data_IF_304343496408
#
_entry.id   IF_304343496408
#
_cell.length_a   1.000
_cell.length_b   1.000
_cell.length_c   1.000
_cell.angle_alpha   90.00
_cell.angle_beta   90.00
_cell.angle_gamma   90.00
#
_symmetry.space_group_name_H-M   'P 1'
#
loop_
_entity.id
_entity.type
_entity.pdbx_description
1 polymer ?
#
# COMPACT_ATOMS: atom_id res chain seq x y z
N UNK A 1 -6.86 -18.81 8.14
CA UNK A 1 -7.80 -17.27 8.31
C UNK A 1 -6.57 -17.00 7.30
N UNK A 2 -6.34 -16.65 5.69
CA UNK A 2 -5.65 -15.54 4.92
C UNK A 2 -5.94 -13.76 4.39
N UNK A 3 -4.79 -13.15 5.04
CA UNK A 3 -5.41 -11.47 5.27
C UNK A 3 -3.84 -11.54 3.83
N UNK A 4 -4.46 -10.32 2.91
CA UNK A 4 -3.38 -9.75 2.36
C UNK A 4 -3.74 -8.31 2.24
N UNK A 5 -2.24 -7.12 2.63
CA UNK A 5 -2.16 -5.91 2.57
C UNK A 5 -1.82 -5.49 1.86
N UNK A 6 -1.53 -6.30 0.60
CA UNK A 6 -0.82 -5.23 -0.34
C UNK A 6 -0.94 -6.16 -1.92
N UNK A 7 -1.60 -5.23 -2.21
CA UNK A 7 -2.42 -6.35 -3.62
C UNK A 7 -2.26 -5.35 -4.35
N UNK A 8 -2.27 -5.48 -6.07
CA UNK A 8 -2.07 -4.45 -7.37
C UNK A 8 -3.23 -5.06 -8.16
N UNK A 9 -4.21 -3.62 -8.63
CA UNK A 9 -4.76 -4.21 -9.86
C UNK A 9 -4.48 -3.48 -11.46
N UNK A 10 -5.44 -3.76 -12.07
CA UNK A 10 -4.81 -3.00 -13.46
C UNK A 10 -4.84 -1.44 -13.51
N UNK A 11 -5.25 -1.26 -12.35
CA UNK A 11 -4.73 0.34 -11.95
C UNK A 11 -3.70 0.94 -12.10
N UNK A 12 -2.89 0.14 -12.34
CA UNK A 12 -1.41 0.14 -12.17
C UNK A 12 -0.53 -1.11 -12.76
N UNK A 13 0.00 -2.36 -12.48
CA UNK A 13 0.84 -3.31 -12.71
C UNK A 13 0.13 -4.63 -12.44
N UNK A 14 -1.12 -4.87 -11.85
CA UNK A 14 -1.70 -6.06 -12.09
C UNK A 14 -3.19 -6.50 -12.82
N UNK A 15 -3.41 -7.63 -13.11
CA UNK A 15 -3.72 -8.38 -14.16
C UNK A 15 -5.33 -7.86 -13.83
N UNK A 16 -6.02 -8.00 -12.82
CA UNK A 16 -7.58 -8.15 -12.38
C UNK A 16 -8.20 -6.83 -12.14
N UNK A 17 -9.18 -6.46 -12.81
CA UNK A 17 -9.74 -5.40 -12.17
C UNK A 17 -10.30 -5.25 -10.70
N UNK A 18 -10.41 -3.96 -9.57
CA UNK A 18 -10.58 -3.99 -8.60
C UNK A 18 -11.49 -5.04 -8.47
N UNK A 19 -12.93 -5.33 -8.51
CA UNK A 19 -13.92 -5.84 -8.01
C UNK A 19 -13.19 -7.85 -8.68
N UNK A 20 -12.79 -7.86 -9.87
CA UNK A 20 -12.37 -8.99 -9.74
C UNK A 20 -11.40 -9.76 -8.94
N UNK A 21 -10.37 -8.72 -8.34
CA UNK A 21 -8.94 -9.69 -7.54
C UNK A 21 -10.07 -9.48 -6.01
N UNK A 22 -10.60 -8.58 -5.58
CA UNK A 22 -11.85 -8.72 -4.47
C UNK A 22 -12.58 -10.34 -4.58
N UNK A 23 -13.01 -10.65 -6.00
CA UNK A 23 -13.76 -11.73 -6.14
C UNK A 23 -13.02 -13.22 -5.98
N UNK A 24 -11.83 -13.13 -6.62
CA UNK A 24 -10.92 -14.21 -6.50
C UNK A 24 -10.65 -14.51 -5.23
N UNK A 25 -10.47 -12.75 -4.48
CA UNK A 25 -9.79 -13.28 -2.74
C UNK A 25 -10.78 -14.14 -2.17
N UNK A 26 -12.16 -13.82 -2.34
CA UNK A 26 -13.35 -14.37 -1.74
C UNK A 26 -13.33 -16.11 -2.28
N UNK A 27 -13.03 -16.37 -3.56
CA UNK A 27 -12.98 -17.54 -3.95
C UNK A 27 -12.22 -18.62 -2.94
N UNK A 28 -10.80 -18.03 -2.98
CA UNK A 28 -9.70 -18.48 -2.58
C UNK A 28 -9.81 -18.55 -0.65
N UNK A 29 -10.63 -18.25 -0.13
CA UNK A 29 -11.06 -18.08 1.21
C UNK A 29 -10.46 -17.13 2.20
N UNK A 30 -9.91 -16.06 1.78
CA UNK A 30 -9.65 -14.76 2.02
C UNK A 30 -10.34 -13.64 2.72
N UNK A 31 -10.30 -13.65 4.37
CA UNK A 31 -11.13 -12.76 5.02
C UNK A 31 -10.70 -10.92 5.02
N UNK A 32 -9.88 -10.54 4.68
CA UNK A 32 -9.22 -9.54 4.27
C UNK A 32 -8.71 -9.41 3.07
N UNK A 33 -8.12 -8.45 1.95
CA UNK A 33 -7.77 -8.05 1.31
C UNK A 33 -7.78 -6.58 1.29
N UNK A 34 -6.51 -5.95 0.99
CA UNK A 34 -6.41 -4.42 0.62
C UNK A 34 -5.65 -4.49 -0.90
N UNK A 35 -6.56 -3.22 -1.66
CA UNK A 35 -6.17 -2.70 -3.14
C UNK A 35 -5.29 -1.43 -3.02
N UNK A 36 -3.79 -1.94 -3.13
CA UNK A 36 -2.89 -0.71 -2.89
C UNK A 36 -2.26 -0.49 -3.81
N UNK A 37 -3.13 0.05 -5.20
CA UNK A 37 -1.89 0.15 -6.71
C UNK A 37 -1.03 1.35 -6.34
N UNK A 38 -0.12 1.20 -7.08
CA UNK A 38 0.78 2.52 -7.66
C UNK A 38 0.22 3.49 -7.92
N UNK A 39 0.57 4.53 -6.73
CA UNK A 39 0.37 6.04 -7.09
C UNK A 39 1.43 6.39 -6.74
N UNK A 40 1.05 8.00 -7.19
CA UNK A 40 1.62 9.44 -7.37
C UNK A 40 0.09 10.55 -7.07
N UNK A 41 0.55 11.94 -7.34
CA UNK A 41 -0.09 12.45 -7.75
C UNK A 41 -1.40 12.71 -8.60
N UNK A 42 -0.77 12.02 -9.70
CA UNK A 42 -1.21 11.78 -11.14
C UNK A 42 -2.54 11.41 -11.26
N UNK A 43 -2.63 10.17 -10.27
CA UNK A 43 -3.67 9.34 -9.93
C UNK A 43 -4.08 8.92 -8.85
N UNK A 44 -3.75 9.64 -7.64
CA UNK A 44 -3.59 9.43 -6.26
C UNK A 44 -5.47 9.31 -5.84
N UNK A 45 -6.40 10.34 -6.45
CA UNK A 45 -7.66 10.85 -6.40
C UNK A 45 -8.28 9.51 -7.12
N UNK A 46 -7.58 9.91 -8.29
CA UNK A 46 -8.52 8.44 -8.70
C UNK A 46 -8.65 7.39 -8.65
N UNK A 47 -7.71 6.61 -8.21
CA UNK A 47 -7.42 4.98 -7.66
C UNK A 47 -8.14 5.47 -6.33
N UNK A 48 -7.64 5.97 -5.44
CA UNK A 48 -8.52 5.61 -4.12
C UNK A 48 -10.58 5.45 -4.52
N UNK A 49 -10.10 6.53 -5.42
CA UNK A 49 -11.96 6.89 -5.26
C UNK A 49 -12.90 5.56 -6.08
N UNK A 50 -12.28 4.91 -6.71
CA UNK A 50 -12.61 3.53 -7.33
C UNK A 50 -12.31 2.39 -6.75
N UNK A 51 -11.22 2.38 -6.18
CA UNK A 51 -11.05 1.51 -5.31
C UNK A 51 -12.25 1.45 -4.35
N UNK A 52 -12.50 2.42 -3.82
CA UNK A 52 -13.22 2.86 -2.71
C UNK A 52 -14.68 2.34 -2.79
N UNK A 53 -15.07 2.54 -3.97
CA UNK A 53 -16.39 2.21 -4.55
C UNK A 53 -16.71 0.28 -4.73
N UNK A 54 -15.58 -0.08 -5.56
CA UNK A 54 -15.39 -1.56 -5.91
C UNK A 54 -15.57 -2.29 -3.80
N UNK A 55 -14.61 -1.71 -3.07
CA UNK A 55 -14.46 -2.34 -1.65
C UNK A 55 -16.03 -2.27 -0.98
N UNK A 56 -16.58 -1.33 -1.03
CA UNK A 56 -18.03 -0.74 -0.15
C UNK A 56 -18.62 -2.04 -1.17
N UNK A 57 -18.54 -2.12 -1.80
CA UNK A 57 -19.55 -2.79 -3.06
C UNK A 57 -19.69 -4.36 -2.49
N UNK A 58 -17.95 -4.83 -2.47
CA UNK A 58 -17.45 -6.07 -2.21
C UNK A 58 -17.84 -6.37 -1.09
N UNK A 59 -17.64 -5.70 0.08
CA UNK A 59 -17.96 -5.84 1.99
C UNK A 59 -19.66 -5.87 1.99
N UNK A 60 -20.84 -5.42 0.93
CA UNK A 60 -21.69 -5.50 1.00
C UNK A 60 -22.89 -6.37 0.51
N UNK A 61 -22.27 -7.26 -0.26
CA UNK A 61 -22.74 -8.05 -0.54
C UNK A 61 -22.19 -9.25 -0.92
N UNK A 62 -20.70 -10.05 -0.03
CA UNK A 62 -19.89 -10.48 0.00
C UNK A 62 -19.28 -10.83 1.17
N UNK A 63 -19.12 -12.20 2.06
CA UNK A 63 -18.45 -11.70 3.26
C UNK A 63 -16.84 -12.24 3.25
N UNK A 64 -16.46 -10.61 2.72
CA UNK A 64 -14.92 -10.47 3.02
C UNK A 64 -14.71 -8.71 3.25
N UNK A 65 -13.60 -8.59 3.97
CA UNK A 65 -12.88 -7.48 4.44
C UNK A 65 -12.17 -6.50 3.46
N UNK A 66 -12.90 -6.04 2.65
CA UNK A 66 -12.30 -5.04 1.29
C UNK A 66 -11.55 -3.78 1.78
N UNK A 67 -10.40 -3.46 1.67
CA UNK A 67 -9.74 -2.52 2.32
C UNK A 67 -8.91 -1.48 0.89
N UNK A 68 -9.81 -0.36 1.00
CA UNK A 68 -9.14 0.71 -0.14
C UNK A 68 -7.98 1.38 0.63
N UNK A 69 -6.87 1.48 -0.22
CA UNK A 69 -5.57 1.70 -0.23
C UNK A 69 -4.95 2.60 -1.56
N UNK A 70 -3.27 2.69 -1.18
CA UNK A 70 -2.58 3.35 -1.93
C UNK A 70 -1.05 2.85 -1.65
N UNK A 71 -0.44 2.73 -2.79
CA UNK A 71 1.11 2.14 -2.34
C UNK A 71 1.98 3.69 -3.28
N UNK A 72 2.57 5.09 -2.05
CA UNK A 72 3.05 5.69 -2.84
C UNK A 72 4.76 4.94 -3.61
N UNK A 73 4.40 5.38 -5.16
CA UNK A 73 6.37 4.94 -5.55
C UNK A 73 6.62 6.12 -6.31
N UNK A 74 7.96 6.15 -5.87
CA UNK A 74 8.39 6.87 -7.12
C UNK A 74 8.74 8.36 -6.53
N UNK A 75 8.17 8.40 -5.70
CA UNK A 75 7.65 9.85 -5.36
C UNK A 75 8.39 10.77 -4.65
N UNK A 76 8.70 12.05 -4.47
CA UNK A 76 10.23 12.53 -3.95
C UNK A 76 9.90 12.42 -2.52
N UNK A 77 10.85 12.26 -1.85
CA UNK A 77 11.30 11.64 -0.42
C UNK A 77 10.27 12.75 0.63
N UNK A 78 10.99 14.05 0.34
CA UNK A 78 9.89 15.56 1.03
C UNK A 78 8.00 15.64 0.81
N UNK A 79 7.82 15.02 -0.16
CA UNK A 79 6.62 14.97 -0.52
C UNK A 79 5.59 13.59 0.50
N UNK A 80 5.95 12.70 0.89
CA UNK A 80 6.23 11.50 1.18
C UNK A 80 4.58 11.51 2.41
N UNK A 81 4.81 12.39 3.40
CA UNK A 81 4.30 12.62 4.53
C UNK A 81 2.67 13.61 3.65
N UNK A 82 3.04 14.16 3.06
CA UNK A 82 1.73 15.24 2.79
C UNK A 82 1.35 14.52 1.72
N UNK A 83 1.57 13.62 0.67
CA UNK A 83 0.89 12.50 0.02
C UNK A 83 0.00 11.73 0.91
N UNK A 84 0.93 11.03 1.59
CA UNK A 84 0.11 10.01 2.75
C UNK A 84 -1.10 10.50 3.29
N UNK A 85 -1.34 11.66 4.02
CA UNK A 85 -1.81 12.87 4.26
C UNK A 85 -2.93 12.91 3.70
N UNK A 86 -2.92 13.38 2.09
CA UNK A 86 -4.03 13.32 1.37
C UNK A 86 -4.42 12.13 0.93
N UNK A 87 -3.54 11.48 0.93
CA UNK A 87 -4.59 9.91 0.79
C UNK A 87 -5.35 9.35 1.62
N UNK A 88 -5.19 9.37 2.38
CA UNK A 88 -6.31 9.20 3.81
C UNK A 88 -7.46 10.37 4.10
N UNK A 89 -7.08 11.86 3.41
CA UNK A 89 -8.38 12.23 3.44
C UNK A 89 -9.19 12.22 2.43
N UNK A 90 -8.45 11.42 1.20
CA UNK A 90 -9.15 11.11 -0.28
C UNK A 90 -10.03 9.40 0.69
N UNK A 91 -9.81 8.96 1.17
CA UNK A 91 -10.38 7.48 2.12
C UNK A 91 -10.01 6.55 1.91
N UNK A 92 -8.43 6.74 1.82
CA UNK A 92 -7.22 5.25 2.03
C UNK A 92 -7.16 5.35 3.22
N UNK A 93 -8.04 3.44 3.57
CA UNK A 93 -7.42 3.02 4.85
C UNK A 93 -6.09 2.18 5.23
N UNK A 94 -5.65 1.97 4.62
CA UNK A 94 -3.74 1.75 4.14
C UNK A 94 -3.34 2.39 3.32
N UNK A 95 -2.04 3.34 3.82
CA UNK A 95 -1.19 3.93 3.03
C UNK A 95 -0.09 3.00 3.29
N UNK A 96 0.49 2.61 2.38
CA UNK A 96 2.17 1.98 1.63
C UNK A 96 3.11 3.28 1.13
N UNK A 97 4.26 2.86 1.53
CA UNK A 97 5.34 3.20 1.05
C UNK A 97 6.25 2.30 0.20
N UNK A 98 6.22 2.69 -0.94
CA UNK A 98 7.50 1.40 -1.32
C UNK A 98 9.11 2.16 -1.17
N UNK A 99 9.48 1.22 -0.54
CA UNK A 99 10.71 0.90 -0.07
C UNK A 99 11.88 1.00 -0.83
N UNK A 100 13.64 1.42 -0.14
CA UNK A 100 14.54 1.60 -0.85
C UNK A 100 14.72 0.29 -1.19
N UNK A 101 15.55 -0.16 -2.74
CA UNK A 101 16.26 -1.62 -2.67
C UNK A 101 17.14 -1.26 -3.93
N UNK A 102 17.79 -2.34 -3.66
CA UNK A 102 19.02 -2.28 -4.63
C UNK A 102 18.65 -2.72 -5.84
N UNK A 103 17.70 -3.12 -6.43
CA UNK A 103 17.09 -3.45 -7.56
C UNK A 103 16.21 -2.06 -8.85
N UNK A 104 15.45 -1.39 -7.53
CA UNK A 104 14.73 -0.22 -8.00
C UNK A 104 15.10 1.43 -7.64
N UNK A 105 15.12 2.13 -8.67
CA UNK A 105 15.37 3.35 -8.58
C UNK A 105 14.40 4.58 -7.25
N UNK A 106 14.56 3.97 -6.09
CA UNK A 106 13.96 4.84 -5.28
C UNK A 106 14.63 5.46 -4.81
N UNK A 107 14.10 7.30 -4.44
CA UNK A 107 15.18 8.21 -3.93
C UNK A 107 15.25 7.56 -2.44
N UNK A 108 17.06 7.86 -1.94
CA UNK A 108 17.44 7.71 -1.19
C UNK A 108 17.10 8.11 0.19
N UNK A 109 16.25 7.73 1.65
CA UNK A 109 15.96 8.39 2.69
C UNK A 109 14.24 7.71 2.41
N UNK A 110 13.72 7.48 1.72
CA UNK A 110 12.64 7.10 1.67
C UNK A 110 11.76 6.51 2.82
N UNK A 111 12.62 5.35 3.22
CA UNK A 111 12.38 4.62 4.08
C UNK A 111 12.77 5.27 5.19
N UNK A 112 13.42 5.84 5.62
CA UNK A 112 13.38 7.02 6.46
C UNK A 112 12.25 8.23 6.75
N UNK A 113 11.62 8.70 6.01
CA UNK A 113 10.28 9.89 5.64
C UNK A 113 9.52 8.92 5.38
N UNK A 114 9.08 7.80 5.36
CA UNK A 114 8.28 6.64 5.44
C UNK A 114 7.93 6.38 6.87
N UNK A 115 8.77 5.83 7.70
CA UNK A 115 8.76 5.55 9.14
C UNK A 115 8.67 6.71 9.71
N UNK A 116 8.99 8.05 9.72
CA UNK A 116 8.56 8.76 9.96
C UNK A 116 6.95 9.66 10.35
N UNK A 117 6.25 9.22 8.79
CA UNK A 117 4.66 9.48 8.76
C UNK A 117 3.86 8.77 9.82
N UNK A 118 3.18 9.45 10.34
CA UNK A 118 1.75 8.98 10.85
C UNK A 118 0.75 8.98 10.28
N UNK A 119 1.08 8.90 8.98
CA UNK A 119 -0.13 8.29 8.04
C UNK A 119 0.23 7.20 7.31
N UNK A 120 1.46 6.70 7.41
CA UNK A 120 1.95 5.71 6.75
C UNK A 120 1.71 4.30 7.21
N UNK A 121 1.26 3.03 7.08
CA UNK A 121 0.81 2.22 7.78
C UNK A 121 1.53 1.17 7.70
N UNK A 122 2.28 0.81 6.44
CA UNK A 122 3.78 -0.23 6.26
C UNK A 122 4.55 0.64 4.84
N UNK A 123 5.55 -0.12 5.69
CA UNK A 123 6.87 0.35 4.46
C UNK A 123 7.02 -1.46 3.53
N UNK A 124 6.96 -1.03 2.68
CA UNK A 124 7.12 -2.25 1.82
C UNK A 124 8.50 -2.48 1.25
N UNK A 125 8.46 -3.99 1.25
CA UNK A 125 9.79 -4.89 0.99
C UNK A 125 10.68 -4.08 0.50
N UNK A 126 11.45 -2.97 1.71
CA UNK A 126 12.32 -2.51 1.93
C UNK A 126 13.93 -3.11 1.81
N UNK A 127 14.80 -3.39 0.49
CA UNK A 127 16.36 -4.22 0.77
C UNK A 127 17.03 -3.48 1.31
N UNK A 128 17.03 -2.01 1.47
CA UNK A 128 17.75 -1.63 2.43
C UNK A 128 17.27 -0.64 3.67
N UNK A 129 17.37 -1.87 4.63
CA UNK A 129 16.74 -1.45 5.73
C UNK A 129 17.66 -0.95 6.59
N UNK A 130 17.86 0.04 7.73
CA UNK A 130 18.51 0.38 8.96
C UNK A 130 17.86 0.23 10.38
N UNK A 131 18.56 -0.56 10.82
CA UNK A 131 18.36 -0.73 11.80
C UNK A 131 18.01 0.80 13.24
N UNK A 132 17.87 2.20 12.59
CA UNK A 132 17.34 2.77 13.35
C UNK A 132 16.35 3.37 12.78
N UNK A 133 15.89 2.62 11.45
CA UNK A 133 14.99 2.83 10.53
C UNK A 133 13.60 1.92 11.32
N UNK A 134 14.13 0.51 11.69
CA UNK A 134 14.10 -0.66 12.03
C UNK A 134 12.75 -0.12 13.12
N UNK A 135 13.84 0.73 14.20
CA UNK A 135 13.27 0.49 15.70
C UNK A 135 12.23 2.12 15.64
N UNK A 136 12.63 2.78 14.73
CA UNK A 136 11.36 4.20 14.70
C UNK A 136 9.98 3.52 13.49
N UNK A 137 9.99 2.81 12.98
CA UNK A 137 9.25 1.84 12.43
C UNK A 137 8.26 1.38 13.54
N UNK A 138 8.60 0.84 14.29
CA UNK A 138 8.31 0.12 15.58
C UNK A 138 8.10 0.71 16.72
N UNK A 139 8.65 2.20 16.91
CA UNK A 139 7.98 3.10 17.64
C UNK A 139 6.84 3.55 17.08
N UNK A 140 6.39 4.19 15.81
CA UNK A 140 5.17 4.46 14.97
C UNK A 140 4.21 3.70 14.85
N UNK A 141 4.51 2.75 14.83
CA UNK A 141 3.33 1.27 15.19
C UNK A 141 3.49 1.46 13.41
N UNK A 142 4.21 1.51 12.50
CA UNK A 142 4.75 0.98 11.15
C UNK A 142 4.69 -0.36 10.96
N UNK A 143 4.58 -1.01 9.77
CA UNK A 143 4.29 -2.58 9.87
C UNK A 143 5.67 -2.83 8.59
N UNK A 144 6.53 -3.21 8.44
CA UNK A 144 7.43 -3.19 8.01
C UNK A 144 7.16 -5.02 6.78
N UNK A 145 7.15 -4.65 5.18
CA UNK A 145 6.75 -6.38 4.85
C UNK A 145 8.19 -6.72 4.26
N UNK A 146 8.67 -8.10 4.68
CA UNK A 146 9.62 -8.91 4.04
C UNK A 146 8.97 -9.48 2.98
N UNK A 147 9.72 -9.83 1.91
CA UNK A 147 9.21 -9.48 0.64
C UNK A 147 11.05 -11.43 0.23
N UNK A 148 10.59 -11.77 -0.03
CA UNK A 148 11.11 -13.21 -0.63
C UNK A 148 11.31 -13.06 -1.95
N UNK A 149 10.71 -12.06 -2.41
CA UNK A 149 11.51 -11.50 -4.41
C UNK A 149 12.83 -11.13 -4.37
N UNK A 150 13.72 -11.66 -5.29
CA UNK A 150 14.87 -11.05 -5.45
C UNK A 150 15.15 -9.82 -5.86
N UNK A 151 16.08 -9.46 -4.41
CA UNK A 151 16.25 -7.86 -4.28
C UNK A 151 15.73 -6.69 -3.65
N UNK A 152 14.85 -7.30 -2.94
CA UNK A 152 13.57 -6.92 -2.09
C UNK A 152 13.98 -7.77 -0.49
#
# INVERSE_FOLDING_TARGET
MIYDFHTHTLFSDGENSPIELIRLAVVFGYRCIALTDHGSYSNLDFIISRVKKDCELAEKYWNINAIPGIELTNIPVKSINNMAREAKELGARIVIVHGESIVENVEPGTNLEAVKSKYVNLLAHPGIFKLEEAKLAARNGIFVEISSRAGH
#
